data_IF_616460550847
#
_entry.id   IF_616460550847
#
_cell.length_a   1.000
_cell.length_b   1.000
_cell.length_c   1.000
_cell.angle_alpha   90.00
_cell.angle_beta   90.00
_cell.angle_gamma   90.00
#
_symmetry.space_group_name_H-M   'P 1'
#
loop_
_entity.id
_entity.type
_entity.pdbx_description
1 polymer ?
#
# COMPACT_ATOMS: atom_id res chain seq x y z
N UNK A 1 12.08 -11.06 -5.91
CA UNK A 1 10.82 -10.70 -5.73
C UNK A 1 10.20 -11.56 -6.68
N UNK A 2 8.56 -11.77 -6.71
CA UNK A 2 7.80 -12.35 -7.90
C UNK A 2 6.76 -11.71 -8.11
N UNK A 3 6.37 -10.49 -7.63
CA UNK A 3 5.55 -9.58 -8.43
C UNK A 3 4.45 -10.42 -9.16
N UNK A 4 3.17 -10.84 -9.15
CA UNK A 4 2.27 -11.43 -9.69
C UNK A 4 0.80 -10.45 -9.11
N UNK A 5 -0.27 -10.21 -10.20
CA UNK A 5 -1.96 -10.62 -10.30
C UNK A 5 -2.38 -11.34 -9.87
N UNK A 6 -2.87 -11.26 -9.12
CA UNK A 6 -4.33 -12.12 -8.54
C UNK A 6 -5.92 -12.20 -9.01
N UNK A 7 -5.92 -12.73 -9.67
CA UNK A 7 -7.64 -12.52 -10.59
C UNK A 7 -8.37 -13.52 -10.29
N UNK A 8 -8.09 -14.39 -8.92
CA UNK A 8 -8.95 -15.47 -8.49
C UNK A 8 -9.11 -15.60 -7.32
N UNK A 9 -10.10 -16.45 -6.65
CA UNK A 9 -10.66 -16.28 -5.07
C UNK A 9 -9.37 -16.48 -4.12
N UNK A 10 -8.63 -16.84 -4.31
CA UNK A 10 -7.17 -17.00 -3.46
C UNK A 10 -5.85 -15.83 -3.30
N UNK A 11 -5.99 -15.31 -2.79
CA UNK A 11 -5.18 -13.62 -2.92
C UNK A 11 -6.20 -12.61 -3.17
N UNK A 12 -7.68 -12.88 -3.23
CA UNK A 12 -8.49 -11.95 -3.81
C UNK A 12 -8.23 -10.93 -2.26
N UNK A 13 -8.11 -11.28 -1.03
CA UNK A 13 -8.24 -9.86 -0.33
C UNK A 13 -6.98 -8.44 -0.45
N UNK A 14 -5.80 -9.29 -0.59
CA UNK A 14 -4.76 -7.74 -0.98
C UNK A 14 -4.74 -7.70 -2.37
N UNK A 15 -5.16 -8.32 -2.86
CA UNK A 15 -5.33 -7.68 -4.64
C UNK A 15 -6.54 -6.74 -4.68
N UNK A 16 -7.92 -6.95 -3.89
CA UNK A 16 -9.33 -6.45 -3.74
C UNK A 16 -9.04 -4.86 -2.62
N UNK A 17 -7.87 -4.65 -1.90
CA UNK A 17 -7.76 -3.67 -1.04
C UNK A 17 -7.09 -2.52 -1.87
N UNK A 18 -5.90 -3.16 -2.74
CA UNK A 18 -5.02 -2.26 -3.26
C UNK A 18 -6.00 -1.71 -4.35
N UNK A 19 -6.73 -2.36 -5.27
CA UNK A 19 -7.55 -2.26 -6.08
C UNK A 19 -8.44 -1.06 -5.98
N UNK A 20 -9.25 -1.16 -5.00
CA UNK A 20 -10.51 -0.57 -4.38
C UNK A 20 -9.97 1.00 -3.77
N UNK A 21 -8.93 0.77 -3.13
CA UNK A 21 -8.33 2.11 -2.95
C UNK A 21 -7.67 3.04 -3.15
N UNK A 22 -6.53 2.08 -4.03
CA UNK A 22 -5.67 2.66 -5.37
C UNK A 22 -6.16 2.95 -6.78
N UNK A 23 -7.08 3.26 -6.98
CA UNK A 23 -7.70 3.53 -8.82
C UNK A 23 -6.34 3.90 -9.53
N UNK A 24 -6.30 4.85 -8.88
CA UNK A 24 -4.94 5.90 -9.25
C UNK A 24 -3.33 5.67 -8.49
N UNK A 25 -2.20 5.60 -9.42
CA UNK A 25 -0.85 5.55 -8.78
C UNK A 25 -0.99 6.56 -7.90
N UNK A 26 -0.63 6.54 -6.79
CA UNK A 26 -0.03 7.91 -6.30
C UNK A 26 1.18 8.33 -6.49
N UNK A 27 1.43 7.45 -7.15
CA UNK A 27 3.45 8.30 -7.18
C UNK A 27 3.45 8.27 -8.72
N UNK A 28 2.64 8.10 -9.59
CA UNK A 28 2.10 8.59 -11.29
C UNK A 28 1.26 8.76 -11.81
N UNK A 29 -0.04 9.26 -11.09
CA UNK A 29 -1.46 9.01 -11.53
C UNK A 29 -2.07 8.72 -12.22
N UNK A 30 -1.76 7.58 -12.81
CA UNK A 30 -2.17 6.40 -14.05
C UNK A 30 -3.10 5.93 -13.37
N UNK A 31 -4.09 5.93 -14.00
CA UNK A 31 -5.87 5.62 -14.09
C UNK A 31 -5.69 4.03 -14.23
N UNK A 32 -4.62 3.46 -14.04
CA UNK A 32 -4.66 2.12 -14.76
C UNK A 32 -3.71 1.06 -14.48
N UNK A 33 -3.04 1.61 -12.96
CA UNK A 33 -1.88 0.97 -12.05
C UNK A 33 -1.52 -0.43 -12.42
N UNK A 34 -2.50 -0.95 -12.83
CA UNK A 34 -2.44 -2.89 -12.77
C UNK A 34 -2.02 -3.53 -11.78
N UNK A 35 -2.14 -3.07 -10.11
CA UNK A 35 -1.26 -3.23 -9.26
C UNK A 35 -1.24 -4.92 -9.34
N UNK A 36 0.73 -5.60 -9.02
CA UNK A 36 1.29 -7.02 -9.20
C UNK A 36 1.82 -6.34 -7.09
N UNK A 37 1.35 -7.98 -6.95
CA UNK A 37 1.53 -8.58 -5.28
C UNK A 37 2.71 -9.34 -5.39
N UNK A 38 3.32 -9.06 -4.13
CA UNK A 38 4.54 -10.02 -3.76
C UNK A 38 4.54 -9.60 -2.00
N UNK A 39 4.99 -11.06 -1.67
CA UNK A 39 5.16 -10.57 -0.09
C UNK A 39 6.40 -10.75 0.25
N UNK A 40 6.76 -9.79 1.75
CA UNK A 40 7.70 -9.43 2.44
C UNK A 40 8.11 -10.00 3.74
N UNK A 41 8.75 -11.07 3.73
CA UNK A 41 8.63 -11.66 4.94
C UNK A 41 9.98 -10.48 5.65
N UNK A 42 9.50 -10.19 7.34
CA UNK A 42 10.63 -9.67 7.62
C UNK A 42 10.54 -9.80 9.45
N UNK A 43 11.32 -9.76 9.44
CA UNK A 43 11.67 -10.30 11.43
C UNK A 43 10.36 -9.73 12.60
N UNK A 44 10.24 -8.31 12.01
CA UNK A 44 9.38 -7.59 13.00
C UNK A 44 7.91 -8.03 12.15
N UNK A 45 7.08 -7.68 11.10
CA UNK A 45 5.63 -7.81 10.62
C UNK A 45 6.09 -7.81 9.33
N UNK A 46 5.45 -8.67 8.83
CA UNK A 46 5.38 -9.19 7.13
C UNK A 46 4.21 -8.39 6.86
N UNK A 47 4.85 -8.06 5.54
CA UNK A 47 4.58 -7.07 4.88
C UNK A 47 3.67 -7.21 2.56
N UNK A 48 2.58 -6.90 2.81
CA UNK A 48 2.38 -6.68 1.12
C UNK A 48 3.04 -5.55 1.00
N UNK A 49 3.43 -6.05 -0.44
CA UNK A 49 4.11 -5.37 -1.59
C UNK A 49 3.65 -5.53 -2.86
N UNK A 50 2.59 -3.92 -3.15
CA UNK A 50 2.06 -3.82 -4.12
C UNK A 50 2.97 -2.68 -5.15
N UNK A 51 3.07 -3.15 -6.27
CA UNK A 51 3.89 -2.58 -7.96
C UNK A 51 2.95 -2.25 -8.57
N UNK A 52 2.89 -0.94 -8.81
CA UNK A 52 2.48 0.01 -10.07
C UNK A 52 3.22 -0.68 -11.43
N UNK A 53 2.08 -1.20 -12.41
CA UNK A 53 3.01 -1.75 -13.38
C UNK A 53 3.48 -0.67 -14.40
N UNK A 54 2.75 0.52 -14.58
CA UNK A 54 3.03 1.66 -15.35
C UNK A 54 4.17 2.08 -15.03
N UNK A 55 4.55 2.98 -13.91
CA UNK A 55 5.28 3.33 -13.35
C UNK A 55 6.90 2.70 -12.59
N UNK A 56 6.46 0.96 -11.83
CA UNK A 56 7.16 0.14 -11.10
C UNK A 56 7.42 1.00 -9.49
N UNK A 57 6.62 1.97 -9.09
CA UNK A 57 6.15 2.25 -7.93
C UNK A 57 5.75 0.99 -6.99
N UNK A 58 6.65 1.04 -5.42
CA UNK A 58 6.23 -0.21 -4.85
C UNK A 58 5.96 0.58 -3.19
N UNK A 59 4.80 0.21 -2.92
CA UNK A 59 4.02 0.90 -2.01
C UNK A 59 4.27 -0.60 -1.21
N UNK A 60 4.17 -0.82 0.25
CA UNK A 60 3.79 -1.45 1.30
C UNK A 60 2.95 -1.28 2.61
N UNK A 61 2.11 -2.17 2.83
CA UNK A 61 1.69 -2.37 3.86
C UNK A 61 1.95 -3.20 5.12
N UNK A 62 1.60 -3.37 6.20
CA UNK A 62 1.44 -4.19 7.44
C UNK A 62 0.33 -5.53 6.57
N UNK A 63 0.15 -6.80 6.55
CA UNK A 63 -0.42 -7.47 7.01
C UNK A 63 -1.65 -7.30 7.53
N UNK A 64 -1.28 -6.95 9.22
CA UNK A 64 -1.92 -6.80 9.78
C UNK A 64 -3.38 -5.97 9.26
N UNK A 65 -3.00 -4.94 8.57
CA UNK A 65 -3.47 -3.31 7.97
C UNK A 65 -4.56 -3.86 7.05
N UNK A 66 -3.83 -4.75 6.17
CA UNK A 66 -4.60 -5.10 5.48
C UNK A 66 -5.86 -6.25 5.21
N UNK A 67 -5.53 -7.06 6.17
CA UNK A 67 -6.29 -8.47 6.70
C UNK A 67 -7.36 -7.72 7.41
N UNK A 68 -7.57 -6.38 8.42
CA UNK A 68 -8.19 -5.87 9.10
C UNK A 68 -7.97 -5.99 10.65
N UNK A 69 -7.23 -7.03 11.11
CA UNK A 69 -6.56 -7.43 12.22
C UNK A 69 -5.87 -6.31 13.19
N UNK A 70 -5.36 -5.31 12.55
CA UNK A 70 -4.93 -3.95 13.19
C UNK A 70 -6.42 -3.19 13.80
N UNK A 71 -6.91 -3.21 13.38
CA UNK A 71 -8.09 -2.46 13.66
C UNK A 71 -8.71 -2.67 15.52
N UNK A 72 -7.84 -3.76 15.81
CA UNK A 72 -8.23 -3.98 17.26
C UNK A 72 -7.25 -4.28 18.03
N UNK A 73 -7.46 -3.84 19.40
CA UNK A 73 -6.05 -3.74 20.61
C UNK A 73 -5.80 -5.80 21.33
N UNK A 74 -6.76 -6.19 20.37
CA UNK A 74 -6.84 -7.98 21.15
C UNK A 74 -5.88 -8.13 20.37
N UNK A 75 -5.78 -8.08 19.42
CA UNK A 75 -5.10 -9.16 18.32
C UNK A 75 -3.23 -8.40 17.96
N UNK A 76 -2.35 -9.24 18.73
CA UNK A 76 -0.88 -8.95 18.73
C UNK A 76 -0.46 -7.70 17.49
N UNK A 77 -1.01 -7.49 16.35
CA UNK A 77 -0.64 -6.76 15.51
C UNK A 77 -1.07 -5.29 15.90
N UNK A 78 -2.60 -5.19 16.82
CA UNK A 78 -2.92 -4.35 16.70
C UNK A 78 -2.62 -3.37 18.23
N UNK A 79 -1.71 -4.16 18.98
CA UNK A 79 -1.16 -4.06 19.97
C UNK A 79 0.20 -3.10 19.78
N UNK A 80 1.11 -4.12 19.00
CA UNK A 80 2.41 -3.61 18.24
C UNK A 80 2.02 -1.88 17.79
N UNK A 81 0.88 -2.19 16.96
CA UNK A 81 0.88 -0.85 16.16
C UNK A 81 -0.12 0.64 17.08
N UNK A 82 -0.54 0.11 18.24
CA UNK A 82 -0.37 1.15 19.44
C UNK A 82 0.75 1.48 20.23
N UNK A 83 1.74 0.69 20.76
CA UNK A 83 2.46 0.45 21.10
C UNK A 83 3.88 1.34 20.01
N UNK A 84 3.44 1.76 18.65
CA UNK A 84 4.65 2.18 18.21
C UNK A 84 4.13 3.27 17.59
N UNK A 85 2.93 4.08 18.44
CA UNK A 85 2.27 5.40 18.43
C UNK A 85 1.03 5.65 17.06
N UNK A 86 1.04 4.04 16.97
CA UNK A 86 -0.29 4.33 15.90
C UNK A 86 -1.43 4.07 15.72
N UNK A 87 -2.54 4.95 15.19
CA UNK A 87 -3.50 4.91 15.80
C UNK A 87 -4.16 3.27 14.96
N UNK A 88 -4.76 2.44 15.78
CA UNK A 88 -5.41 1.34 15.08
C UNK A 88 -6.20 1.33 13.87
N UNK A 89 -7.11 2.24 13.99
CA UNK A 89 -8.16 2.42 12.73
C UNK A 89 -7.83 2.86 11.24
N UNK A 90 -6.53 3.16 11.74
CA UNK A 90 -5.79 4.15 10.88
C UNK A 90 -4.59 3.50 9.79
N UNK A 91 -5.46 2.62 8.29
CA UNK A 91 -4.49 1.62 7.77
C UNK A 91 -3.03 2.93 7.28
N UNK A 92 -1.80 1.82 7.60
CA UNK A 92 -0.69 3.01 7.44
C UNK A 92 0.17 2.15 5.83
N UNK A 93 0.33 2.43 5.23
CA UNK A 93 1.67 2.59 4.09
C UNK A 93 2.99 2.89 3.99
N UNK A 94 3.52 2.30 3.25
CA UNK A 94 5.33 2.90 3.52
C UNK A 94 5.35 3.11 1.40
N UNK A 95 5.96 4.07 1.06
CA UNK A 95 6.37 4.37 -0.11
C UNK A 95 7.97 3.95 -0.13
N UNK A 96 7.75 2.21 -0.39
CA UNK A 96 9.23 1.11 -0.77
C UNK A 96 10.08 2.30 -1.83
N UNK A 97 9.65 2.24 -3.07
CA UNK A 97 10.06 2.76 -4.36
C UNK A 97 9.22 3.66 -5.37
N UNK A 98 9.26 4.63 -5.48
CA UNK A 98 8.72 5.78 -6.59
C UNK A 98 8.71 5.35 -7.83
N UNK A 99 9.51 3.98 -8.19
CA UNK A 99 9.71 4.07 -9.28
C UNK A 99 10.57 4.70 -10.65
N UNK A 100 9.80 4.55 -12.10
CA UNK A 100 10.19 6.15 -12.36
C UNK A 100 10.11 7.77 -12.15
N UNK A 101 9.44 8.06 -11.34
CA UNK A 101 9.22 9.32 -11.21
C UNK A 101 9.67 9.99 -10.16
N UNK A 102 10.43 10.78 -11.27
CA UNK A 102 11.59 11.87 -10.06
C UNK A 102 11.12 12.75 -8.90
N UNK A 103 9.52 13.37 -9.73
CA UNK A 103 9.50 14.43 -8.82
C UNK A 103 8.73 13.71 -6.94
N UNK A 104 8.41 12.05 -7.17
CA UNK A 104 8.08 11.65 -5.68
C UNK A 104 9.12 11.60 -5.27
N UNK A 105 10.42 11.49 -5.15
CA UNK A 105 11.49 10.72 -5.31
C UNK A 105 11.56 11.21 -3.39
N UNK A 106 10.90 12.42 -3.06
CA UNK A 106 10.89 13.13 -1.57
C UNK A 106 10.21 12.22 -0.83
N UNK A 107 9.24 11.20 -1.77
CA UNK A 107 8.46 10.32 -0.45
C UNK A 107 9.07 9.08 -0.41
N UNK A 108 9.93 8.69 -1.04
CA UNK A 108 10.73 7.45 -0.70
C UNK A 108 10.96 6.92 0.83
N UNK A 109 10.89 5.79 1.12
CA UNK A 109 11.05 5.43 2.54
C UNK A 109 10.09 6.07 3.71
N UNK A 110 9.18 7.13 3.12
CA UNK A 110 8.04 7.73 4.08
C UNK A 110 6.96 6.75 4.20
N UNK A 111 6.28 6.95 5.15
CA UNK A 111 4.87 6.59 5.60
C UNK A 111 4.22 7.35 5.48
N UNK A 112 2.98 7.05 5.17
CA UNK A 112 1.63 7.78 4.57
C UNK A 112 0.67 6.83 5.04
N UNK A 113 -0.61 7.63 5.70
CA UNK A 113 -1.59 7.03 5.91
C UNK A 113 -2.38 6.68 4.54
N UNK A 114 -3.57 5.30 4.66
CA UNK A 114 -4.45 5.43 3.32
C UNK A 114 -4.88 6.68 2.51
N UNK A 115 -5.49 7.00 3.85
CA UNK A 115 -6.40 8.63 3.21
C UNK A 115 -4.84 9.34 2.27
N UNK A 116 -4.37 9.85 3.30
CA UNK A 116 -3.26 10.66 2.37
C UNK A 116 -2.49 10.54 1.08
N UNK A 117 -2.17 9.12 0.87
CA UNK A 117 -1.43 8.52 -0.56
C UNK A 117 -2.92 8.73 -1.29
N UNK A 118 -4.26 8.28 -0.85
CA UNK A 118 -5.72 8.54 -1.80
C UNK A 118 -5.58 9.66 -2.09
N UNK A 119 -5.29 10.72 -1.51
CA UNK A 119 -5.74 12.20 -1.80
C UNK A 119 -4.28 12.66 -2.94
N UNK A 120 -3.30 12.40 -2.48
CA UNK A 120 -2.15 11.94 -3.34
C UNK A 120 -2.56 11.77 -4.99
N UNK A 121 -3.40 10.35 -4.68
CA UNK A 121 -3.41 9.96 -6.32
C UNK A 121 -4.64 11.09 -6.90
N UNK A 122 -5.36 11.14 -5.96
CA UNK A 122 -6.93 12.31 -6.58
C UNK A 122 -6.05 13.62 -7.14
N UNK A 123 -5.16 13.92 -6.27
CA UNK A 123 -4.37 15.71 -6.84
C UNK A 123 -3.66 15.59 -7.89
N UNK A 124 -3.54 14.39 -9.07
CA UNK A 124 -3.53 14.34 -10.63
C UNK A 124 -4.51 14.03 -10.99
N UNK A 125 -4.97 15.52 -11.49
CA UNK A 125 -6.72 15.99 -12.06
C UNK A 125 -6.80 15.33 -13.39
N UNK A 126 -7.99 14.51 -13.28
CA UNK A 126 -8.41 14.70 -15.12
C UNK A 126 -8.04 15.61 -16.38
N UNK A 127 -6.64 15.81 -16.43
CA UNK A 127 -6.46 16.89 -17.73
C UNK A 127 -7.44 15.62 -18.66
N UNK A 128 -8.55 16.25 -19.12
CA UNK A 128 -9.22 16.13 -20.21
C UNK A 128 -8.53 17.39 -21.30
#
# INVERSE_FOLDING_TARGET
MGFKRYDGFYGSVPQGFINNNFKKCPMCGSGEPNWHLDTQKRWTENRYLFKCQQCEAIISSPFGDVMGFSRTIITTPGLLKRLSGKKTKVIYLKVDEVGSMQTTQLNKDKEFTLDELVEMSAGYGDTV
#
